data_IF_219791706178
#
_entry.id   IF_219791706178
#
_cell.length_a   1.000
_cell.length_b   1.000
_cell.length_c   1.000
_cell.angle_alpha   90.00
_cell.angle_beta   90.00
_cell.angle_gamma   90.00
#
_symmetry.space_group_name_H-M   'P 1'
#
loop_
_entity.id
_entity.type
_entity.pdbx_description
1 polymer ?
#
# COMPACT_ATOMS: atom_id res chain seq x y z
N UNK A 1 -7.87 3.30 -14.61
CA UNK A 1 -6.51 3.25 -15.49
C UNK A 1 -5.69 3.52 -14.09
N UNK A 2 -4.61 2.87 -13.78
CA UNK A 2 -3.65 2.40 -12.38
C UNK A 2 -3.11 3.77 -12.28
N UNK A 3 -3.00 4.92 -12.58
CA UNK A 3 -2.55 5.92 -11.87
C UNK A 3 -4.05 6.08 -10.75
N UNK A 4 -4.78 6.38 -10.91
CA UNK A 4 -6.35 6.45 -10.43
C UNK A 4 -6.39 5.78 -9.33
N UNK A 5 -5.85 4.29 -9.78
CA UNK A 5 -5.83 3.17 -8.03
C UNK A 5 -4.77 3.64 -7.42
N UNK A 6 -3.53 3.59 -8.12
CA UNK A 6 -2.28 4.40 -6.78
C UNK A 6 -2.84 5.60 -5.60
N UNK A 7 -3.53 6.46 -6.31
CA UNK A 7 -3.92 7.57 -5.39
C UNK A 7 -5.05 7.22 -4.22
N UNK A 8 -6.32 6.09 -4.83
CA UNK A 8 -6.73 5.36 -3.93
C UNK A 8 -5.90 4.66 -2.27
N UNK A 9 -5.13 3.77 -3.01
CA UNK A 9 -3.79 3.26 -2.15
C UNK A 9 -3.11 4.30 -1.20
N UNK A 10 -2.48 5.29 -1.83
CA UNK A 10 -1.52 6.69 -1.20
C UNK A 10 -3.23 6.93 -0.08
N UNK A 11 -3.78 7.48 -0.52
CA UNK A 11 -4.96 8.05 0.24
C UNK A 11 -5.58 7.47 1.79
N UNK A 12 -5.66 6.31 1.85
CA UNK A 12 -5.92 4.57 2.11
C UNK A 12 -4.86 4.72 3.40
N UNK A 13 -4.04 4.75 3.06
CA UNK A 13 -2.49 4.73 4.04
C UNK A 13 -2.49 6.05 4.69
N UNK A 14 -2.56 7.36 3.86
CA UNK A 14 -2.47 8.49 4.31
C UNK A 14 -3.53 9.01 5.74
N UNK A 15 -4.15 8.20 5.74
CA UNK A 15 -5.07 8.04 7.34
C UNK A 15 -4.77 7.74 8.39
N UNK A 16 -3.55 6.74 8.04
CA UNK A 16 -2.63 5.65 9.20
C UNK A 16 -1.31 6.16 9.02
N UNK A 17 -0.31 6.62 8.65
CA UNK A 17 0.78 6.94 8.53
C UNK A 17 0.96 8.25 7.99
N UNK A 18 0.03 9.13 7.39
CA UNK A 18 0.04 10.30 7.11
C UNK A 18 1.28 10.66 5.73
N UNK A 19 2.12 11.58 5.95
CA UNK A 19 2.62 11.94 4.77
C UNK A 19 3.93 11.02 4.11
N UNK A 20 4.18 9.76 5.22
CA UNK A 20 5.09 8.73 5.32
C UNK A 20 4.20 7.76 4.02
N UNK A 21 3.30 7.83 3.60
CA UNK A 21 2.33 6.73 3.11
C UNK A 21 2.35 6.85 1.49
N UNK A 22 2.85 7.75 1.14
CA UNK A 22 3.43 8.00 -0.46
C UNK A 22 5.17 7.50 -0.39
N UNK A 23 5.96 7.23 0.57
CA UNK A 23 7.12 6.78 0.35
C UNK A 23 7.18 5.43 0.37
N UNK A 24 6.26 4.60 1.48
CA UNK A 24 5.94 3.64 1.46
C UNK A 24 5.16 2.35 0.11
N UNK A 25 4.17 3.30 -0.50
CA UNK A 25 3.61 3.16 -1.72
C UNK A 25 4.97 2.64 -2.75
N UNK A 26 6.16 3.45 -2.48
CA UNK A 26 7.14 4.07 -4.00
C UNK A 26 7.84 2.66 -3.30
N UNK A 27 8.29 2.49 -2.29
CA UNK A 27 8.98 1.55 -1.75
C UNK A 27 8.66 0.05 -2.56
N UNK A 28 7.17 -0.10 -2.04
CA UNK A 28 6.46 -1.43 -2.17
C UNK A 28 6.41 -1.55 -3.57
N UNK A 29 6.00 -0.62 -4.32
CA UNK A 29 6.23 -0.57 -6.05
C UNK A 29 7.36 -1.18 -6.45
N UNK A 30 8.93 -0.36 -6.20
CA UNK A 30 9.90 -0.73 -6.21
C UNK A 30 10.36 -2.00 -6.12
N UNK A 31 9.99 -2.76 -4.88
CA UNK A 31 9.84 -4.27 -4.30
C UNK A 31 9.46 -5.52 -5.28
N UNK A 32 8.25 -4.46 -5.90
CA UNK A 32 8.03 -5.34 -7.03
C UNK A 32 8.32 -5.31 -8.53
N UNK A 33 9.23 -4.44 -8.52
CA UNK A 33 9.67 -3.91 -9.69
C UNK A 33 8.84 -2.92 -10.54
N UNK A 34 7.63 -2.68 -10.01
CA UNK A 34 7.15 -1.43 -11.20
C UNK A 34 7.05 -0.49 -10.65
N UNK A 35 6.92 0.51 -11.49
CA UNK A 35 6.18 1.83 -10.70
C UNK A 35 4.84 2.05 -10.56
N UNK A 36 4.72 3.29 -9.73
CA UNK A 36 3.10 3.09 -9.27
C UNK A 36 2.26 3.75 -10.13
N UNK A 37 2.12 3.80 -11.22
CA UNK A 37 1.67 4.42 -12.50
C UNK A 37 1.19 2.99 -13.16
N UNK A 38 1.78 1.86 -12.75
CA UNK A 38 1.86 0.71 -12.70
C UNK A 38 0.73 -0.76 -12.14
N UNK A 39 0.75 -0.06 -10.87
CA UNK A 39 0.01 -0.67 -9.84
C UNK A 39 -1.27 -1.09 -10.23
N UNK A 40 -1.82 -2.72 -10.42
CA UNK A 40 -2.78 -2.86 -10.95
C UNK A 40 -3.32 -4.16 -10.27
N UNK A 41 -5.15 -4.60 -9.85
CA UNK A 41 -5.51 -5.65 -8.87
C UNK A 41 -4.67 -7.16 -8.61
N UNK A 42 -3.73 -6.98 -9.74
CA UNK A 42 -2.78 -8.37 -10.25
C UNK A 42 -1.85 -8.06 -9.05
N UNK A 43 -1.18 -6.72 -8.83
CA UNK A 43 -0.22 -6.59 -7.78
C UNK A 43 -0.63 -6.80 -6.48
N UNK A 44 -1.54 -6.26 -6.33
CA UNK A 44 -2.14 -6.16 -4.88
C UNK A 44 -2.04 -6.87 -3.78
N UNK A 45 -2.25 -8.36 -4.08
CA UNK A 45 -2.03 -9.59 -3.04
C UNK A 45 -0.54 -9.19 -1.96
N UNK A 46 0.48 -9.17 -3.37
CA UNK A 46 2.24 -8.93 -2.81
C UNK A 46 2.24 -7.95 -2.38
N UNK A 47 1.51 -6.33 -2.95
CA UNK A 47 1.78 -5.38 -2.53
C UNK A 47 0.97 -4.77 -0.95
N UNK A 48 -0.01 -5.36 -0.68
CA UNK A 48 -0.75 -5.26 0.56
C UNK A 48 0.01 -6.17 1.62
N UNK A 49 0.74 -7.37 1.11
CA UNK A 49 1.96 -7.89 1.93
C UNK A 49 2.85 -7.36 2.29
N UNK A 50 3.87 -6.68 1.24
CA UNK A 50 4.70 -5.47 1.26
C UNK A 50 4.17 -4.22 2.37
N UNK A 51 3.64 -3.56 2.46
CA UNK A 51 2.50 -2.40 3.17
C UNK A 51 2.37 -3.27 4.10
N UNK A 52 2.21 -4.48 4.81
CA UNK A 52 1.91 -5.21 6.18
C UNK A 52 3.12 -4.79 6.64
N UNK A 53 4.31 -5.72 6.48
CA UNK A 53 5.37 -6.00 6.95
C UNK A 53 6.19 -4.21 7.26
N UNK A 54 6.20 -3.67 6.12
CA UNK A 54 6.60 -2.01 6.58
C UNK A 54 5.81 -1.45 7.37
N UNK A 55 4.34 -1.55 7.51
CA UNK A 55 3.66 -0.98 8.59
C UNK A 55 4.28 -1.76 10.09
N UNK A 56 4.15 -3.00 9.94
CA UNK A 56 4.59 -3.71 11.03
C UNK A 56 5.54 -2.93 11.99
N UNK A 57 6.36 -2.74 11.53
CA UNK A 57 7.81 -1.95 11.68
C UNK A 57 7.36 -0.30 12.27
N UNK A 58 6.39 0.48 12.17
CA UNK A 58 5.76 1.30 12.51
C UNK A 58 4.53 1.31 13.51
N UNK A 59 3.48 0.89 13.41
CA UNK A 59 2.12 0.34 13.88
C UNK A 59 2.23 -0.82 14.83
N UNK A 60 1.28 -1.13 15.04
CA UNK A 60 0.78 -2.41 15.90
C UNK A 60 0.25 -3.26 14.53
N UNK A 61 1.02 -5.06 14.90
CA UNK A 61 0.48 -5.63 14.05
C UNK A 61 -1.24 -6.08 13.35
N UNK A 62 -2.13 -5.49 14.66
CA UNK A 62 -3.73 -5.18 14.44
C UNK A 62 -3.64 -4.46 13.38
N UNK A 63 -2.92 -3.28 13.22
CA UNK A 63 -3.46 -1.85 12.99
C UNK A 63 -2.52 -2.07 11.63
N UNK A 64 -1.62 -2.65 11.33
CA UNK A 64 -0.89 -3.08 9.76
C UNK A 64 -1.93 -4.13 9.10
N UNK A 65 -2.17 -5.01 9.48
CA UNK A 65 -3.21 -6.00 9.36
C UNK A 65 -4.07 -5.22 8.90
N UNK A 66 -5.20 -4.70 9.34
CA UNK A 66 -6.44 -4.10 8.73
C UNK A 66 -5.97 -2.80 7.98
N UNK A 67 -4.66 -2.00 7.91
CA UNK A 67 -4.24 -1.51 6.74
C UNK A 67 -4.15 -2.11 5.04
N UNK A 68 -3.23 -3.53 5.41
CA UNK A 68 -3.73 -4.30 4.34
C UNK A 68 -5.10 -4.54 3.49
N UNK A 69 -5.70 -5.52 5.19
CA UNK A 69 -7.49 -5.63 4.24
C UNK A 69 -7.76 -4.47 3.94
N UNK A 70 -8.04 -3.43 4.18
CA UNK A 70 -8.75 -2.34 3.46
C UNK A 70 -7.91 -2.40 2.17
N UNK A 71 -6.79 -2.64 1.55
CA UNK A 71 -5.70 -2.10 0.32
C UNK A 71 -6.52 -3.72 -0.12
N UNK A 72 -6.65 -4.43 0.54
CA UNK A 72 -7.09 -6.25 -0.43
C UNK A 72 -8.93 -5.54 -0.90
N UNK A 73 -9.47 -4.86 -0.60
CA UNK A 73 -10.54 -4.02 -0.58
C UNK A 73 -11.39 -2.88 -1.69
N UNK A 74 -9.83 -2.93 -1.87
CA UNK A 74 -9.92 -1.37 -2.66
C UNK A 74 -10.27 -2.13 -4.31
N UNK A 75 -11.53 -1.58 -4.92
CA UNK A 75 -11.75 -2.12 -6.66
C UNK A 75 -11.91 -1.07 -6.97
#
# INVERSE_FOLDING_TARGET
MAAEFAGKVIASLAGRVGPASMDMVKDACEKLGIRPDELTMAHMGKFAYLVEEDLAGLLSAAEAKAAADDLRLLK
#
